data_IF_550273750283
#
_entry.id   IF_550273750283
#
_cell.length_a   1.000
_cell.length_b   1.000
_cell.length_c   1.000
_cell.angle_alpha   90.00
_cell.angle_beta   90.00
_cell.angle_gamma   90.00
#
_symmetry.space_group_name_H-M   'P 1'
#
loop_
_entity.id
_entity.type
_entity.pdbx_description
1 polymer ?
#
# COMPACT_ATOMS: atom_id res chain seq x y z
N UNK A 1 -80.45 -24.38 -30.77
CA UNK A 1 -80.14 -25.01 -29.72
C UNK A 1 -78.99 -25.21 -29.25
N UNK A 2 -77.89 -24.78 -28.18
CA UNK A 2 -76.79 -24.49 -28.20
C UNK A 2 -76.17 -25.74 -27.94
N UNK A 3 -74.66 -25.57 -28.68
CA UNK A 3 -73.38 -26.65 -29.05
C UNK A 3 -72.56 -25.59 -27.99
N UNK A 4 -72.75 -25.26 -26.98
CA UNK A 4 -71.47 -24.39 -25.64
C UNK A 4 -71.30 -25.23 -24.40
N UNK A 5 -71.32 -26.29 -24.49
CA UNK A 5 -70.67 -27.15 -23.33
C UNK A 5 -69.53 -27.15 -22.93
N UNK A 6 -68.81 -27.74 -24.07
CA UNK A 6 -67.21 -28.36 -24.16
C UNK A 6 -66.01 -27.29 -23.63
N UNK A 7 -66.22 -26.23 -24.34
CA UNK A 7 -65.04 -25.53 -23.90
C UNK A 7 -64.03 -24.83 -23.15
N UNK A 8 -65.32 -24.39 -22.22
CA UNK A 8 -65.15 -23.91 -20.98
C UNK A 8 -64.60 -24.51 -19.89
N UNK A 9 -64.81 -26.35 -20.01
CA UNK A 9 -64.54 -27.66 -19.22
C UNK A 9 -62.75 -27.76 -19.63
N UNK A 10 -62.69 -27.27 -20.86
CA UNK A 10 -61.15 -28.32 -20.90
C UNK A 10 -60.33 -26.48 -21.18
N UNK A 11 -60.81 -25.83 -21.11
CA UNK A 11 -59.80 -24.54 -21.05
C UNK A 11 -58.89 -24.57 -19.06
N UNK A 12 -60.13 -24.61 -18.43
CA UNK A 12 -59.57 -24.73 -16.72
C UNK A 12 -58.82 -25.59 -16.70
N UNK A 13 -59.34 -27.18 -17.24
CA UNK A 13 -58.09 -27.99 -16.49
C UNK A 13 -56.96 -27.80 -17.19
N UNK A 14 -56.56 -27.23 -18.74
CA UNK A 14 -55.17 -27.00 -18.89
C UNK A 14 -54.39 -25.47 -18.70
N UNK A 15 -55.14 -24.44 -17.99
CA UNK A 15 -54.78 -23.61 -16.78
C UNK A 15 -54.25 -24.49 -15.75
N UNK A 16 -55.02 -25.42 -14.81
CA UNK A 16 -54.56 -25.80 -14.10
C UNK A 16 -53.14 -26.86 -14.20
N UNK A 17 -53.46 -27.50 -15.06
CA UNK A 17 -51.92 -28.19 -15.44
C UNK A 17 -50.43 -27.15 -15.93
N UNK A 18 -51.17 -26.07 -16.30
CA UNK A 18 -50.00 -25.04 -16.72
C UNK A 18 -49.64 -24.36 -15.52
N UNK A 19 -50.20 -24.00 -14.66
CA UNK A 19 -50.11 -23.19 -13.55
C UNK A 19 -49.54 -24.34 -12.68
N UNK A 20 -49.66 -25.41 -11.99
CA UNK A 20 -48.90 -26.45 -11.52
C UNK A 20 -47.75 -26.66 -12.08
N UNK A 21 -47.31 -26.92 -13.68
CA UNK A 21 -45.92 -27.09 -14.62
C UNK A 21 -45.20 -25.86 -13.75
N UNK A 22 -45.57 -24.12 -13.94
CA UNK A 22 -45.13 -23.34 -14.18
C UNK A 22 -44.82 -23.03 -12.25
N UNK A 23 -45.47 -23.56 -11.40
CA UNK A 23 -45.26 -23.24 -10.15
C UNK A 23 -44.14 -24.43 -9.66
N UNK A 24 -44.01 -25.48 -10.25
CA UNK A 24 -43.23 -26.20 -9.87
C UNK A 24 -41.60 -25.45 -10.47
N UNK A 25 -41.35 -25.24 -11.52
CA UNK A 25 -40.75 -24.67 -12.52
C UNK A 25 -40.05 -23.70 -11.53
N UNK A 26 -40.77 -23.04 -11.33
CA UNK A 26 -40.92 -21.76 -10.35
C UNK A 26 -39.90 -21.79 -9.16
N UNK A 27 -40.48 -22.99 -8.47
CA UNK A 27 -39.85 -23.24 -7.22
C UNK A 27 -38.77 -23.56 -7.49
N UNK A 28 -38.67 -24.57 -8.51
CA UNK A 28 -36.81 -25.52 -8.79
C UNK A 28 -35.89 -24.12 -9.16
N UNK A 29 -36.84 -22.65 -10.14
CA UNK A 29 -35.52 -22.06 -10.80
C UNK A 29 -35.14 -21.11 -9.74
N UNK A 30 -36.25 -20.97 -8.45
CA UNK A 30 -36.14 -19.87 -6.91
C UNK A 30 -34.57 -20.93 -6.40
N UNK A 31 -35.09 -21.63 -6.11
CA UNK A 31 -33.91 -22.45 -5.13
C UNK A 31 -32.87 -22.89 -5.47
N UNK A 32 -33.07 -22.97 -7.19
CA UNK A 32 -31.37 -23.05 -7.89
C UNK A 32 -30.75 -21.67 -7.74
N UNK A 33 -31.89 -20.34 -8.06
CA UNK A 33 -30.75 -18.99 -8.09
C UNK A 33 -30.52 -18.78 -6.25
N UNK A 34 -31.10 -19.04 -5.50
CA UNK A 34 -30.48 -19.03 -3.96
C UNK A 34 -29.46 -19.82 -3.70
N UNK A 35 -29.04 -20.84 -4.57
CA UNK A 35 -27.57 -21.69 -4.27
C UNK A 35 -26.77 -21.47 -5.26
N UNK A 36 -26.81 -20.87 -6.39
CA UNK A 36 -25.73 -20.33 -6.83
C UNK A 36 -25.40 -19.07 -6.49
N UNK A 37 -26.46 -18.21 -5.83
CA UNK A 37 -25.97 -17.12 -5.10
C UNK A 37 -25.29 -17.09 -3.91
N UNK A 38 -25.26 -18.23 -2.84
CA UNK A 38 -24.79 -18.20 -1.83
C UNK A 38 -23.43 -19.07 -1.98
N UNK A 39 -23.17 -19.50 -3.39
CA UNK A 39 -22.23 -20.28 -3.72
C UNK A 39 -21.42 -19.58 -3.99
N UNK A 40 -21.93 -18.27 -5.56
CA UNK A 40 -20.74 -17.61 -5.86
C UNK A 40 -19.91 -16.43 -4.76
N UNK A 41 -21.27 -15.60 -3.38
CA UNK A 41 -20.76 -15.51 -2.60
C UNK A 41 -20.16 -15.50 -1.82
N UNK A 42 -19.69 -16.78 -1.39
CA UNK A 42 -19.45 -17.67 -0.58
C UNK A 42 -17.64 -17.67 -1.28
N UNK A 43 -17.37 -18.13 -2.81
CA UNK A 43 -16.39 -18.00 -3.50
C UNK A 43 -15.24 -16.67 -3.94
N UNK A 44 -16.45 -15.87 -4.01
CA UNK A 44 -15.84 -14.10 -4.18
C UNK A 44 -15.31 -13.51 -2.67
N UNK A 45 -15.83 -13.87 -1.73
CA UNK A 45 -15.26 -13.61 -0.45
C UNK A 45 -14.38 -13.77 0.19
N UNK A 46 -13.38 -15.65 -0.13
CA UNK A 46 -12.83 -16.34 0.00
C UNK A 46 -11.41 -15.95 -0.63
N UNK A 47 -11.91 -15.62 -2.06
CA UNK A 47 -11.03 -14.83 -2.41
C UNK A 47 -10.35 -13.68 -2.20
N UNK A 48 -11.24 -12.80 -1.88
CA UNK A 48 -11.34 -11.05 -1.84
C UNK A 48 -10.66 -11.06 -0.06
N UNK A 49 -10.53 -12.05 0.50
CA UNK A 49 -10.00 -12.33 1.91
C UNK A 49 -8.70 -12.73 1.47
N UNK A 50 -8.79 -14.28 0.99
CA UNK A 50 -7.34 -14.25 0.95
C UNK A 50 -5.93 -13.81 -0.10
N UNK A 51 -6.70 -12.87 -1.25
CA UNK A 51 -6.03 -11.75 -1.52
C UNK A 51 -5.89 -10.90 -1.03
N UNK A 52 -6.17 -10.35 0.12
CA UNK A 52 -5.83 -9.17 0.75
C UNK A 52 -4.93 -9.33 1.98
N UNK A 53 -5.03 -10.67 2.35
CA UNK A 53 -4.35 -11.02 3.39
C UNK A 53 -3.04 -11.23 2.90
N UNK A 54 -2.47 -12.05 2.16
CA UNK A 54 -1.67 -11.96 1.27
C UNK A 54 -1.08 -10.94 0.70
N UNK A 55 -2.02 -9.57 0.07
CA UNK A 55 -1.25 -8.43 -0.19
C UNK A 55 -0.81 -7.38 1.23
N UNK A 56 -1.55 -7.65 2.32
CA UNK A 56 -1.19 -6.99 3.63
C UNK A 56 0.22 -7.92 4.18
N UNK A 57 0.29 -9.20 4.45
CA UNK A 57 1.43 -9.83 4.48
C UNK A 57 2.92 -9.18 3.81
N UNK A 58 2.36 -8.95 2.91
CA UNK A 58 3.59 -8.39 1.42
C UNK A 58 4.20 -7.57 1.56
N UNK A 59 2.99 -6.99 1.97
CA UNK A 59 3.45 -4.64 2.73
C UNK A 59 3.85 -4.87 3.47
N UNK A 60 3.72 -5.95 4.59
CA UNK A 60 4.19 -5.90 5.95
C UNK A 60 5.75 -6.43 5.79
N UNK A 61 6.10 -7.25 5.49
CA UNK A 61 7.24 -8.00 4.76
C UNK A 61 8.20 -6.46 4.31
N UNK A 62 7.67 -5.86 2.79
CA UNK A 62 8.39 -5.01 2.48
C UNK A 62 8.89 -3.94 3.19
N UNK A 63 7.70 -3.42 4.04
CA UNK A 63 7.76 -2.36 4.95
C UNK A 63 9.14 -3.14 6.11
N UNK A 64 8.74 -4.16 6.70
CA UNK A 64 10.07 -4.33 7.65
C UNK A 64 11.58 -4.55 6.59
N UNK A 65 11.64 -5.05 5.80
CA UNK A 65 12.86 -5.18 4.76
C UNK A 65 13.87 -4.12 4.82
N UNK A 66 12.92 -3.22 4.30
CA UNK A 66 13.19 -1.52 4.11
C UNK A 66 13.12 -0.46 5.48
N UNK A 67 12.78 -0.86 6.11
CA UNK A 67 13.25 -0.43 7.56
C UNK A 67 14.46 -0.97 7.82
N UNK A 68 14.22 -2.12 7.98
CA UNK A 68 15.81 -2.97 9.09
C UNK A 68 16.91 -2.70 7.69
N UNK A 69 16.56 -2.27 6.73
CA UNK A 69 17.90 -1.83 5.53
C UNK A 69 18.10 -0.30 5.93
N UNK A 70 17.01 0.70 6.64
CA UNK A 70 17.19 1.81 6.59
C UNK A 70 18.03 2.10 8.24
N UNK A 71 17.89 0.95 9.49
CA UNK A 71 18.80 0.75 10.39
C UNK A 71 20.02 0.49 10.14
N UNK A 72 20.70 -0.50 9.36
CA UNK A 72 21.50 -0.89 8.90
C UNK A 72 22.33 0.34 8.08
N UNK A 73 22.13 0.86 7.59
CA UNK A 73 22.38 1.94 7.23
C UNK A 73 22.73 3.01 8.02
N UNK A 74 21.66 3.09 8.82
CA UNK A 74 22.76 4.02 10.09
C UNK A 74 23.48 4.09 10.42
N UNK A 75 23.43 2.89 11.28
CA UNK A 75 24.51 1.85 11.58
C UNK A 75 25.79 2.16 11.13
N UNK A 76 25.93 1.85 9.70
CA UNK A 76 26.96 1.90 8.74
C UNK A 76 27.49 3.72 9.23
N UNK A 77 26.44 4.76 8.41
CA UNK A 77 26.34 5.77 8.72
C UNK A 77 27.42 6.29 9.99
N UNK A 78 26.95 5.66 11.27
CA UNK A 78 27.41 6.45 12.06
C UNK A 78 28.57 5.82 12.49
N UNK A 79 29.24 5.16 12.19
CA UNK A 79 30.75 4.15 11.73
C UNK A 79 31.41 4.65 10.33
N UNK A 80 30.84 5.59 9.60
CA UNK A 80 31.84 5.64 8.97
C UNK A 80 32.52 6.49 8.79
N UNK A 81 34.29 6.32 8.39
CA UNK A 81 35.19 7.17 9.03
C UNK A 81 35.20 8.70 8.58
N UNK A 82 34.57 8.52 7.17
CA UNK A 82 34.67 10.05 6.48
C UNK A 82 34.10 10.94 7.01
N UNK A 83 32.70 10.49 7.57
CA UNK A 83 31.77 11.18 8.29
C UNK A 83 32.41 11.42 9.89
N UNK A 84 33.21 10.53 10.75
CA UNK A 84 33.78 10.78 11.88
C UNK A 84 34.60 11.40 11.50
N UNK A 85 35.37 11.62 10.68
CA UNK A 85 36.94 12.64 10.32
C UNK A 85 36.26 14.02 10.01
N UNK A 86 35.28 14.14 9.29
CA UNK A 86 34.80 15.75 9.32
C UNK A 86 34.38 16.71 10.68
N UNK A 87 34.18 15.64 11.60
CA UNK A 87 34.26 16.17 13.12
C UNK A 87 35.52 17.18 13.23
N UNK A 88 36.57 16.41 12.43
CA UNK A 88 37.87 16.87 13.25
C UNK A 88 38.61 17.54 12.23
N UNK A 89 38.25 17.52 11.23
CA UNK A 89 38.76 18.40 10.12
C UNK A 89 37.66 19.22 9.45
N UNK A 90 38.29 20.69 9.30
CA UNK A 90 37.21 21.53 8.84
C UNK A 90 37.03 22.06 7.44
N UNK A 91 38.04 21.17 6.84
CA UNK A 91 38.47 21.05 5.24
C UNK A 91 37.48 21.58 4.46
N UNK A 92 37.46 22.03 3.37
CA UNK A 92 35.43 22.08 2.20
C UNK A 92 36.24 20.94 1.81
N UNK A 93 37.32 20.44 1.62
CA UNK A 93 37.34 18.79 0.88
C UNK A 93 36.57 17.65 1.89
N UNK A 94 36.86 17.62 3.53
CA UNK A 94 36.27 16.61 4.69
C UNK A 94 34.94 16.70 4.09
N UNK A 95 34.77 18.05 4.29
CA UNK A 95 33.00 18.44 4.30
C UNK A 95 32.67 17.92 2.70
N UNK A 96 32.98 18.02 1.49
CA UNK A 96 32.66 17.71 0.49
C UNK A 96 32.52 15.50 0.63
N UNK A 97 33.65 15.55 0.93
CA UNK A 97 33.63 13.79 1.05
C UNK A 97 32.80 13.17 1.66
N UNK A 98 32.36 14.01 2.79
CA UNK A 98 31.26 13.40 3.74
C UNK A 98 29.96 13.61 3.67
N UNK A 99 29.59 14.92 3.09
CA UNK A 99 28.29 14.93 1.77
C UNK A 99 28.21 13.76 0.92
N UNK A 100 29.34 13.55 0.30
CA UNK A 100 29.11 13.05 -0.78
C UNK A 100 28.83 11.44 -0.46
N UNK A 101 29.12 10.72 0.50
CA UNK A 101 29.30 9.80 1.06
C UNK A 101 27.75 9.82 1.74
N UNK A 102 27.18 10.77 2.35
CA UNK A 102 25.98 10.66 2.92
C UNK A 102 24.97 10.86 2.05
N UNK A 103 24.99 11.30 0.41
CA UNK A 103 24.73 11.82 -0.66
C UNK A 103 24.44 10.05 -1.26
N UNK A 104 25.30 9.12 -1.48
CA UNK A 104 25.47 7.88 -1.68
C UNK A 104 24.54 6.93 -0.73
N UNK A 105 24.47 7.45 0.08
CA UNK A 105 23.75 6.17 1.15
C UNK A 105 22.17 6.77 1.21
N UNK A 106 21.56 7.95 0.95
CA UNK A 106 20.22 8.45 0.44
C UNK A 106 19.69 7.92 -0.91
N UNK A 107 20.34 7.54 -2.12
CA UNK A 107 20.26 6.80 -3.03
C UNK A 107 20.05 5.31 -2.74
N UNK A 108 20.89 4.82 -1.94
CA UNK A 108 20.60 3.24 -2.15
C UNK A 108 19.18 2.62 -1.62
N UNK A 109 18.43 3.89 -0.63
CA UNK A 109 16.77 3.64 0.06
C UNK A 109 16.18 4.24 -0.57
N UNK A 110 15.49 3.41 -1.48
CA UNK A 110 13.98 4.85 -1.59
C UNK A 110 13.02 5.17 -0.72
N UNK A 111 12.61 5.13 0.06
CA UNK A 111 11.80 4.98 1.26
C UNK A 111 12.92 6.23 2.06
N UNK A 112 13.86 6.42 2.17
CA UNK A 112 14.71 7.36 2.35
C UNK A 112 14.72 8.95 1.40
N UNK A 113 14.18 9.55 1.85
CA UNK A 113 14.05 10.97 1.24
C UNK A 113 15.24 12.17 1.00
N UNK A 114 15.65 12.11 2.41
CA UNK A 114 16.68 12.74 3.05
C UNK A 114 17.27 12.04 4.18
N UNK A 115 18.96 11.95 4.10
CA UNK A 115 19.63 12.17 5.34
C UNK A 115 20.33 13.28 5.64
N UNK A 116 20.38 13.52 7.21
CA UNK A 116 20.47 14.55 8.39
C UNK A 116 21.49 13.78 9.09
N UNK A 117 22.72 14.51 9.23
CA UNK A 117 23.74 14.42 9.90
C UNK A 117 23.72 15.45 10.70
N UNK A 118 23.90 15.48 12.10
CA UNK A 118 24.21 16.73 12.81
C UNK A 118 25.36 16.56 13.91
N UNK A 119 25.81 17.28 13.55
CA UNK A 119 27.36 17.59 14.28
C UNK A 119 27.03 18.42 15.40
N UNK A 120 26.76 18.29 16.59
CA UNK A 120 26.38 19.24 18.22
C UNK A 120 27.93 19.52 18.64
N UNK A 121 28.80 19.45 18.03
CA UNK A 121 30.01 19.63 18.89
C UNK A 121 29.87 21.03 18.23
N UNK A 122 30.07 21.23 17.01
CA UNK A 122 30.50 22.32 16.26
C UNK A 122 29.04 23.03 15.44
N UNK A 123 28.19 22.57 16.02
CA UNK A 123 26.76 23.21 15.70
C UNK A 123 26.68 23.15 14.00
N UNK A 124 27.22 21.64 13.51
CA UNK A 124 26.48 21.65 11.80
C UNK A 124 25.97 21.04 11.80
N UNK A 125 25.36 20.97 10.52
CA UNK A 125 24.24 19.84 9.45
C UNK A 125 24.57 19.81 8.46
N UNK A 126 24.55 18.34 7.86
CA UNK A 126 25.40 17.85 6.55
C UNK A 126 23.53 17.33 6.39
N UNK A 127 23.19 17.34 4.98
CA UNK A 127 22.05 17.21 4.46
C UNK A 127 21.73 16.92 3.00
N UNK A 128 20.95 15.61 2.99
CA UNK A 128 21.17 15.20 1.39
C UNK A 128 19.83 15.74 1.07
N UNK A 129 19.93 15.61 -0.71
CA UNK A 129 18.41 15.97 -1.24
C UNK A 129 17.62 17.18 -0.78
N UNK A 130 17.74 17.44 0.67
CA UNK A 130 17.11 18.41 1.02
C UNK A 130 17.31 19.75 1.79
N UNK A 131 17.15 20.98 2.05
CA UNK A 131 18.19 21.74 3.15
C UNK A 131 17.38 21.37 4.34
N UNK A 132 18.33 21.29 5.12
CA UNK A 132 17.89 21.53 6.92
C UNK A 132 18.59 22.14 7.46
N UNK A 133 18.39 23.04 8.65
CA UNK A 133 18.72 23.80 9.58
C UNK A 133 18.16 23.41 10.60
N UNK A 134 19.13 23.59 11.97
CA UNK A 134 18.93 23.26 13.18
C UNK A 134 19.17 24.58 13.83
N UNK A 135 18.04 24.62 14.63
CA UNK A 135 17.89 26.10 15.12
C UNK A 135 17.65 25.71 16.93
N UNK A 136 18.39 25.90 17.99
CA UNK A 136 18.30 25.42 19.27
C UNK A 136 17.47 23.94 19.64
N UNK A 137 18.10 22.39 18.65
CA UNK A 137 17.70 21.35 18.44
C UNK A 137 16.02 21.25 17.74
N UNK A 138 15.72 21.79 17.11
CA UNK A 138 14.62 22.11 16.39
C UNK A 138 15.21 21.75 14.75
N UNK A 139 14.86 21.21 13.98
CA UNK A 139 15.02 20.69 13.11
C UNK A 139 14.11 21.35 11.66
N UNK A 140 14.37 21.97 10.64
CA UNK A 140 13.37 22.72 9.86
C UNK A 140 13.76 22.18 8.70
N UNK A 141 13.23 21.14 8.11
CA UNK A 141 13.42 20.71 6.59
C UNK A 141 12.64 21.24 5.68
N UNK A 142 13.27 22.21 4.62
CA UNK A 142 12.55 23.04 3.74
C UNK A 142 12.08 22.07 2.57
N UNK A 143 10.88 22.06 2.73
CA UNK A 143 10.39 21.50 0.96
C UNK A 143 10.02 22.31 0.02
N UNK A 144 11.17 22.13 -0.65
CA UNK A 144 11.64 22.97 -2.21
C UNK A 144 11.49 24.64 -2.28
N UNK A 145 12.67 24.96 -2.45
CA UNK A 145 13.28 26.45 -2.98
C UNK A 145 14.53 26.78 -2.55
N UNK A 146 15.35 26.44 -3.94
CA UNK A 146 16.89 27.10 -3.80
C UNK A 146 18.06 27.11 -2.83
N UNK A 147 18.78 26.10 -3.09
CA UNK A 147 19.43 26.17 -2.02
C UNK A 147 20.60 27.60 -2.64
N UNK A 148 20.18 28.89 -1.50
CA UNK A 148 21.48 29.73 -2.23
C UNK A 148 23.00 29.26 -2.02
N UNK A 149 23.17 29.45 -3.30
CA UNK A 149 24.83 29.07 -3.80
C UNK A 149 26.17 28.56 -2.76
N UNK A 150 26.41 27.90 -3.49
CA UNK A 150 28.54 27.38 -3.73
C UNK A 150 28.96 27.92 -2.41
#
# INVERSE_FOLDING_TARGET
MKIQLGRASAGHTLLRYFLSYFLVVGILLLGFALLAYNFLASAVSERIYAQTEQRLDYVAERLEAELRSAFEMNAALTENIDIVLSRYDDSAYSQFVANRRLNDFAEINPFIEAAVYYDRANGRVLCTRRHVECEDGVFSIFSGGHAPGL
#
